data_IF_112109623198
#
_entry.id   IF_112109623198
#
_cell.length_a   1.000
_cell.length_b   1.000
_cell.length_c   1.000
_cell.angle_alpha   90.00
_cell.angle_beta   90.00
_cell.angle_gamma   90.00
#
_symmetry.space_group_name_H-M   'P 1'
#
loop_
_entity.id
_entity.type
_entity.pdbx_description
1 polymer ?
#
# COMPACT_ATOMS: atom_id res chain seq x y z
N UNK A 1 -20.28 -47.35 -12.46
CA UNK A 1 -20.81 -46.14 -13.10
C UNK A 1 -21.25 -45.72 -11.46
N UNK A 2 -19.95 -45.22 -11.28
CA UNK A 2 -20.01 -44.19 -9.89
C UNK A 2 -18.93 -43.09 -9.78
N UNK A 3 -20.01 -42.18 -9.87
CA UNK A 3 -19.37 -40.86 -10.15
C UNK A 3 -19.03 -40.03 -8.72
N UNK A 4 -18.03 -39.70 -8.58
CA UNK A 4 -17.10 -39.06 -6.90
C UNK A 4 -17.68 -37.20 -7.54
N UNK A 5 -18.40 -37.10 -6.32
CA UNK A 5 -19.13 -35.75 -6.46
C UNK A 5 -18.17 -34.62 -5.92
N UNK A 6 -17.26 -33.84 -6.50
CA UNK A 6 -16.39 -33.10 -6.33
C UNK A 6 -16.73 -31.88 -4.94
N UNK A 7 -15.91 -32.16 -3.95
CA UNK A 7 -15.96 -31.40 -2.73
C UNK A 7 -16.06 -30.21 -2.68
N UNK A 8 -16.99 -29.33 -2.27
CA UNK A 8 -17.67 -27.77 -2.63
C UNK A 8 -16.23 -27.36 -1.05
N UNK A 9 -15.93 -26.10 -2.14
CA UNK A 9 -14.99 -25.55 -0.75
C UNK A 9 -15.93 -24.76 -0.29
N UNK A 10 -16.23 -24.58 0.96
CA UNK A 10 -16.91 -24.01 1.83
C UNK A 10 -16.00 -22.64 2.03
N UNK A 11 -16.60 -21.63 1.00
CA UNK A 11 -16.30 -20.38 1.35
C UNK A 11 -16.70 -20.07 2.62
N UNK A 12 -16.59 -20.42 4.05
CA UNK A 12 -16.64 -19.71 5.40
C UNK A 12 -15.72 -18.56 4.99
N UNK A 13 -16.01 -17.49 4.53
CA UNK A 13 -15.51 -16.28 4.76
C UNK A 13 -15.88 -16.08 5.90
N UNK A 14 -14.87 -16.23 7.32
CA UNK A 14 -14.81 -16.23 8.71
C UNK A 14 -15.05 -14.18 8.30
N UNK A 15 -15.98 -13.49 8.15
CA UNK A 15 -16.14 -12.50 8.66
C UNK A 15 -15.67 -12.29 9.87
N UNK A 16 -14.54 -12.08 10.21
CA UNK A 16 -13.57 -11.30 10.95
C UNK A 16 -13.97 -10.44 11.07
N UNK A 17 -15.12 -9.91 12.37
CA UNK A 17 -15.50 -8.76 12.56
C UNK A 17 -14.76 -7.29 12.57
N UNK A 18 -14.32 -7.45 11.24
CA UNK A 18 -13.15 -6.40 10.90
C UNK A 18 -14.28 -4.69 10.17
N UNK A 19 -14.65 -4.51 11.27
CA UNK A 19 -15.36 -2.87 11.05
C UNK A 19 -14.66 -2.06 11.24
N UNK A 20 -13.05 -1.98 11.78
CA UNK A 20 -12.46 -1.50 12.29
C UNK A 20 -10.56 -1.67 11.77
N UNK A 21 -10.70 -2.81 10.90
CA UNK A 21 -9.53 -2.98 10.29
C UNK A 21 -8.85 -1.75 9.56
N UNK A 22 -8.40 -0.88 9.27
CA UNK A 22 -7.80 0.13 8.36
C UNK A 22 -7.21 -0.52 7.55
N UNK A 23 -7.58 -0.46 6.18
CA UNK A 23 -6.82 -0.74 4.84
C UNK A 23 -5.97 -0.63 4.82
N UNK A 24 -4.81 -2.11 4.45
CA UNK A 24 -3.67 -2.20 4.37
C UNK A 24 -2.84 -1.14 3.40
N UNK A 25 -3.30 -0.96 2.61
CA UNK A 25 -3.47 0.18 1.55
C UNK A 25 -3.19 1.84 2.48
N UNK A 26 -3.96 2.06 3.27
CA UNK A 26 -4.11 3.00 3.74
C UNK A 26 -3.16 2.93 5.04
N UNK A 27 -3.11 2.08 5.93
CA UNK A 27 -2.02 1.64 6.68
C UNK A 27 -0.49 2.22 5.68
N UNK A 28 -0.27 1.59 4.74
CA UNK A 28 0.99 1.42 4.23
C UNK A 28 1.33 3.04 4.28
N UNK A 29 0.14 3.57 3.23
CA UNK A 29 0.37 5.15 3.04
C UNK A 29 0.92 6.33 4.35
N UNK A 30 -0.02 6.18 5.46
CA UNK A 30 0.28 6.30 6.87
C UNK A 30 1.80 6.35 7.01
N UNK A 31 2.08 5.30 6.81
CA UNK A 31 3.29 4.61 7.34
C UNK A 31 4.66 5.15 6.28
N UNK A 32 4.25 5.77 5.14
CA UNK A 32 5.21 5.83 4.50
C UNK A 32 5.69 7.41 4.46
N UNK A 33 4.69 8.18 5.18
CA UNK A 33 4.74 9.65 5.31
C UNK A 33 4.34 10.39 3.97
N UNK A 34 3.60 10.06 3.03
CA UNK A 34 3.56 10.13 1.78
C UNK A 34 1.85 10.55 2.29
N UNK A 35 1.65 10.62 3.27
CA UNK A 35 -0.32 10.85 3.36
C UNK A 35 -0.96 12.05 3.17
N UNK A 36 -0.02 13.09 3.31
CA UNK A 36 -0.34 14.47 3.10
C UNK A 36 -0.91 14.31 1.11
N UNK A 37 0.13 13.93 0.65
CA UNK A 37 0.22 13.66 -0.78
C UNK A 37 -0.88 12.85 -1.66
N UNK A 38 -1.06 11.99 -0.76
CA UNK A 38 -2.29 11.12 -1.30
C UNK A 38 -3.12 11.42 -0.97
N UNK A 39 -3.94 12.21 0.41
CA UNK A 39 -5.08 13.34 0.03
C UNK A 39 -5.31 13.96 -0.41
N UNK A 40 -4.08 15.13 -1.30
CA UNK A 40 -4.16 15.46 -2.16
C UNK A 40 -4.83 15.32 -3.84
N UNK A 41 -4.19 13.85 -3.92
CA UNK A 41 -4.97 13.23 -4.95
C UNK A 41 -6.39 12.67 -5.07
N UNK A 42 -6.44 12.28 -3.78
CA UNK A 42 -8.32 12.11 -3.34
C UNK A 42 -9.21 13.42 -3.75
N UNK A 43 -8.67 14.39 -2.98
CA UNK A 43 -9.40 15.85 -2.76
C UNK A 43 -9.17 15.82 -4.42
N UNK A 44 -8.51 16.49 -5.16
CA UNK A 44 -8.69 16.19 -6.83
C UNK A 44 -9.46 15.27 -7.75
N UNK A 45 -9.68 14.27 -7.33
CA UNK A 45 -10.22 13.47 -8.06
C UNK A 45 -12.27 13.44 -7.35
N UNK A 46 -12.30 13.64 -6.28
CA UNK A 46 -13.14 13.69 -5.76
C UNK A 46 -13.98 15.14 -6.18
N UNK A 47 -13.07 16.45 -6.47
CA UNK A 47 -13.71 17.36 -6.88
C UNK A 47 -13.86 16.91 -8.97
N UNK A 48 -12.91 16.57 -9.35
CA UNK A 48 -12.69 16.59 -10.69
C UNK A 48 -13.25 14.95 -11.29
N UNK A 49 -13.12 14.06 -10.80
CA UNK A 49 -13.72 12.58 -11.15
C UNK A 49 -12.56 12.19 -12.29
N UNK A 50 -11.41 13.29 -13.03
CA UNK A 50 -10.45 12.74 -14.13
C UNK A 50 -9.23 13.09 -13.44
N UNK A 51 -8.98 12.01 -12.99
CA UNK A 51 -7.13 11.95 -12.67
C UNK A 51 -6.25 12.50 -14.39
N UNK A 52 -6.72 13.16 -15.08
CA UNK A 52 -5.81 13.80 -16.27
C UNK A 52 -5.60 15.18 -15.72
N UNK A 53 -6.56 16.03 -14.86
CA UNK A 53 -6.65 16.91 -14.61
C UNK A 53 -6.29 17.16 -13.02
N UNK A 54 -6.11 15.93 -12.36
CA UNK A 54 -4.85 15.65 -11.57
C UNK A 54 -3.35 15.21 -11.72
N UNK A 55 -2.94 15.59 -12.44
CA UNK A 55 -1.60 15.15 -12.95
C UNK A 55 -0.59 15.56 -11.75
N UNK A 56 -0.74 16.74 -11.84
CA UNK A 56 0.21 17.79 -10.00
C UNK A 56 -0.01 16.82 -9.35
N UNK A 57 -0.89 16.30 -8.50
CA UNK A 57 -1.18 15.65 -7.40
C UNK A 57 -0.31 14.62 -7.37
N UNK A 58 -0.92 13.76 -8.73
CA UNK A 58 -0.70 12.16 -8.79
C UNK A 58 0.90 12.46 -8.70
N UNK A 59 1.98 13.37 -9.90
CA UNK A 59 3.44 13.56 -9.69
C UNK A 59 3.82 13.89 -8.32
N UNK A 60 3.23 14.40 -7.68
CA UNK A 60 3.60 14.50 -6.27
C UNK A 60 3.98 13.09 -5.42
N UNK A 61 2.66 12.78 -5.49
CA UNK A 61 3.08 11.43 -4.94
C UNK A 61 3.37 10.50 -4.67
N UNK A 62 4.07 10.50 -6.77
CA UNK A 62 4.85 9.43 -7.15
C UNK A 62 6.17 9.81 -7.02
N UNK A 63 6.63 11.14 -6.50
CA UNK A 63 7.48 11.79 -6.29
C UNK A 63 8.21 11.17 -4.68
N UNK A 64 7.26 11.63 -3.79
CA UNK A 64 7.23 11.35 -2.26
C UNK A 64 7.21 9.74 -2.46
N UNK A 65 6.67 9.03 -2.94
CA UNK A 65 7.15 7.25 -2.44
C UNK A 65 8.68 7.13 -3.41
N UNK A 66 8.39 7.57 -4.77
CA UNK A 66 10.29 7.41 -5.05
C UNK A 66 10.95 7.43 -3.97
N UNK A 67 11.32 9.08 -3.67
CA UNK A 67 11.74 9.06 -2.30
C UNK A 67 11.84 8.81 -1.63
N UNK A 68 10.73 8.20 -0.51
CA UNK A 68 10.71 7.02 0.39
C UNK A 68 11.42 5.54 -0.11
N UNK A 69 11.16 5.17 -1.27
CA UNK A 69 11.83 3.88 -1.19
C UNK A 69 13.16 3.95 -1.78
N UNK A 70 13.72 5.08 -2.19
CA UNK A 70 15.49 5.73 -2.41
C UNK A 70 15.85 5.01 -0.67
N UNK A 71 15.18 6.04 0.22
CA UNK A 71 15.55 6.28 1.48
C UNK A 71 15.67 4.72 2.23
N UNK A 72 14.17 4.05 2.09
CA UNK A 72 14.32 2.62 2.57
C UNK A 72 15.25 1.86 2.13
N UNK A 73 15.47 1.95 0.77
CA UNK A 73 16.66 1.21 0.62
C UNK A 73 18.49 1.52 0.84
N UNK A 74 18.31 2.96 1.23
CA UNK A 74 19.63 2.97 1.57
C UNK A 74 19.60 2.37 3.32
N UNK A 75 18.38 2.76 3.99
CA UNK A 75 18.59 2.40 5.42
C UNK A 75 18.71 0.61 5.48
N UNK A 76 18.49 0.26 4.93
CA UNK A 76 18.92 -1.20 4.94
C UNK A 76 20.13 -1.63 4.15
N UNK A 77 20.68 -1.17 3.42
CA UNK A 77 22.14 -1.05 2.69
C UNK A 77 22.79 -0.87 3.92
N UNK A 78 22.48 0.50 4.77
CA UNK A 78 23.40 0.85 6.35
C UNK A 78 23.18 -0.04 6.85
N UNK A 79 22.17 -0.79 7.39
CA UNK A 79 22.70 -1.85 8.29
C UNK A 79 22.74 -3.68 7.93
N UNK A 80 22.84 -3.03 7.03
CA UNK A 80 23.90 -4.58 6.08
C UNK A 80 25.02 -4.34 6.63
N UNK A 81 25.71 -2.87 5.95
CA UNK A 81 27.11 -2.58 6.28
C UNK A 81 27.16 -3.14 7.88
N UNK A 82 26.64 -2.37 8.84
CA UNK A 82 26.79 -2.33 10.22
C UNK A 82 26.55 -3.97 11.19
N UNK A 83 25.95 -4.87 10.50
CA UNK A 83 25.37 -6.06 11.37
C UNK A 83 26.75 -6.77 10.17
N UNK A 84 27.14 -6.36 9.46
CA UNK A 84 28.58 -7.23 8.52
C UNK A 84 29.39 -7.30 9.38
N UNK A 85 30.00 -5.86 10.44
CA UNK A 85 30.93 -5.17 10.90
C UNK A 85 31.09 -5.73 12.47
N UNK A 86 30.24 -6.15 12.61
CA UNK A 86 29.66 -7.12 14.15
C UNK A 86 30.41 -8.15 14.22
N UNK A 87 30.62 -9.11 12.84
CA UNK A 87 31.04 -10.15 12.90
C UNK A 87 32.45 -10.22 12.49
#
# INVERSE_FOLDING_TARGET
MSTSVPQGHTWTQRVKKDDEEEDPLDQLISRSGCAASHFAVQECMAQHQDWRQCQPQVQAFKDCMSEQQARRQEELQRRQEQAGAHH
#
